data_IF_069226807525
#
_entry.id   IF_069226807525
#
_cell.length_a   1.000
_cell.length_b   1.000
_cell.length_c   1.000
_cell.angle_alpha   90.00
_cell.angle_beta   90.00
_cell.angle_gamma   90.00
#
_symmetry.space_group_name_H-M   'P 1'
#
loop_
_entity.id
_entity.type
_entity.pdbx_description
1 polymer ?
#
# COMPACT_ATOMS: atom_id res chain seq x y z
N UNK A 1 -11.44 17.21 -5.04
CA UNK A 1 -12.45 15.85 -4.33
C UNK A 1 -11.40 15.06 -3.84
N UNK A 2 -11.21 14.72 -2.36
CA UNK A 2 -10.27 14.28 -2.14
C UNK A 2 -10.67 12.46 -1.84
N UNK A 3 -10.19 11.61 -2.56
CA UNK A 3 -10.82 10.08 -2.27
C UNK A 3 -10.31 9.25 -1.25
N UNK A 4 -10.55 8.99 -0.02
CA UNK A 4 -10.16 8.15 1.18
C UNK A 4 -10.64 6.96 0.89
N UNK A 5 -9.43 6.52 0.83
CA UNK A 5 -9.18 4.68 0.48
C UNK A 5 -8.87 3.80 2.06
N UNK A 6 -9.91 2.98 2.62
CA UNK A 6 -9.37 1.98 3.69
C UNK A 6 -9.38 0.90 2.65
N UNK A 7 -7.72 0.31 3.58
CA UNK A 7 -7.54 -1.12 3.07
C UNK A 7 -7.79 -1.90 4.01
N UNK A 8 -9.35 -2.83 3.90
CA UNK A 8 -9.78 -3.94 4.79
C UNK A 8 -9.29 -4.81 5.21
N UNK A 9 -9.12 -5.91 5.78
CA UNK A 9 -8.32 -7.35 6.38
C UNK A 9 -7.91 -7.77 4.88
N UNK A 10 -6.98 -8.48 5.26
CA UNK A 10 -6.15 -9.72 4.10
C UNK A 10 -7.44 -10.74 4.18
N UNK A 11 -8.35 -11.07 3.13
CA UNK A 11 -9.20 -12.03 2.81
C UNK A 11 -8.73 -13.52 3.23
N UNK A 12 -9.67 -14.30 3.81
CA UNK A 12 -8.80 -15.56 4.80
C UNK A 12 -8.26 -16.77 3.69
N UNK A 13 -8.31 -16.92 2.52
CA UNK A 13 -8.36 -16.94 1.41
C UNK A 13 -6.77 -17.09 1.05
N UNK A 14 -6.59 -15.45 0.96
CA UNK A 14 -5.07 -14.90 0.84
C UNK A 14 -4.12 -15.44 1.97
N UNK A 15 -4.91 -15.10 3.19
CA UNK A 15 -3.90 -15.16 4.21
C UNK A 15 -2.70 -16.27 4.25
N UNK A 16 -2.56 -17.46 3.92
CA UNK A 16 -1.13 -18.41 3.45
C UNK A 16 0.14 -17.79 2.74
N UNK A 17 -0.98 -17.18 1.42
CA UNK A 17 0.38 -16.37 0.59
C UNK A 17 0.63 -15.26 1.74
N UNK A 18 -0.24 -14.52 2.22
CA UNK A 18 0.26 -13.07 2.34
C UNK A 18 1.21 -13.49 3.89
N UNK A 19 1.22 -14.49 4.56
CA UNK A 19 2.27 -14.67 5.68
C UNK A 19 3.40 -15.38 4.94
N UNK A 20 3.71 -16.12 3.65
CA UNK A 20 4.28 -16.07 2.74
C UNK A 20 4.96 -14.87 2.72
N UNK A 21 4.90 -14.09 1.99
CA UNK A 21 5.61 -12.94 1.25
C UNK A 21 6.13 -12.04 2.63
N UNK A 22 5.25 -11.76 3.95
CA UNK A 22 5.54 -11.17 4.72
C UNK A 22 7.12 -12.00 5.23
N UNK A 23 6.68 -12.95 5.74
CA UNK A 23 8.60 -13.92 5.71
C UNK A 23 9.51 -13.24 4.83
N UNK A 24 8.90 -13.59 3.75
CA UNK A 24 10.14 -13.23 2.59
C UNK A 24 10.92 -11.45 2.90
N UNK A 25 9.63 -10.38 2.85
CA UNK A 25 10.03 -9.27 3.10
C UNK A 25 10.78 -8.94 4.52
N UNK A 26 10.55 -9.55 5.39
CA UNK A 26 11.49 -10.04 6.62
C UNK A 26 12.52 -10.14 6.77
N UNK A 27 12.74 -11.29 6.15
CA UNK A 27 14.27 -11.98 5.96
C UNK A 27 15.42 -10.74 5.03
N UNK A 28 14.26 -10.60 3.91
CA UNK A 28 15.60 -10.06 3.29
C UNK A 28 15.49 -8.13 2.86
N UNK A 29 14.90 -7.55 3.85
CA UNK A 29 14.79 -5.91 3.94
C UNK A 29 14.95 -5.64 5.55
N UNK A 30 15.10 -7.17 6.28
CA UNK A 30 15.22 -6.82 8.02
C UNK A 30 14.29 -6.03 8.31
N UNK A 31 12.94 -6.01 7.92
CA UNK A 31 11.57 -5.44 8.42
C UNK A 31 10.96 -6.30 9.46
N UNK A 32 10.08 -5.78 10.05
CA UNK A 32 9.46 -6.56 11.36
C UNK A 32 7.96 -6.18 10.93
N UNK A 33 7.39 -7.03 11.01
CA UNK A 33 5.92 -6.89 11.45
C UNK A 33 5.50 -5.86 12.57
N UNK A 34 4.89 -5.01 12.21
CA UNK A 34 4.05 -4.04 12.96
C UNK A 34 2.85 -5.07 14.32
N UNK A 35 2.75 -4.64 15.76
CA UNK A 35 1.65 -5.11 16.17
C UNK A 35 0.28 -4.64 15.20
N UNK A 36 -0.69 -5.91 15.55
CA UNK A 36 -2.02 -5.61 14.73
C UNK A 36 -2.71 -4.65 15.28
N UNK A 37 -2.35 -3.80 16.31
CA UNK A 37 -3.17 -2.62 16.78
C UNK A 37 -3.05 -1.66 15.81
N UNK A 38 -1.18 -1.36 15.87
CA UNK A 38 -0.72 -0.26 15.32
C UNK A 38 -1.00 -0.48 13.55
N UNK A 39 -1.08 -1.46 12.86
CA UNK A 39 -1.38 -2.17 11.58
C UNK A 39 -2.67 -1.91 10.98
N UNK A 40 -3.83 -1.81 11.97
CA UNK A 40 -5.25 -1.66 11.92
C UNK A 40 -5.38 0.13 11.92
N UNK A 41 -4.16 0.81 12.54
CA UNK A 41 -4.60 2.21 12.40
C UNK A 41 -4.84 2.74 10.97
N UNK A 42 -5.76 3.50 10.99
CA UNK A 42 -5.88 4.08 9.44
C UNK A 42 -5.20 5.04 9.30
N UNK A 43 -4.50 4.59 8.06
CA UNK A 43 -3.48 6.03 7.78
C UNK A 43 -4.55 6.40 6.41
N UNK A 44 -4.24 7.86 6.37
CA UNK A 44 -5.10 8.62 5.59
C UNK A 44 -4.14 9.39 4.28
N UNK A 45 -4.58 8.30 4.12
CA UNK A 45 -3.96 8.59 2.58
C UNK A 45 -3.92 9.82 1.34
N UNK A 46 -3.23 10.79 1.33
CA UNK A 46 -3.54 12.09 0.79
C UNK A 46 -3.28 12.06 -0.75
N UNK A 47 -3.72 12.17 -1.91
CA UNK A 47 -3.55 11.75 -3.23
C UNK A 47 -3.58 13.20 -3.66
N UNK A 48 -2.69 14.04 -4.05
CA UNK A 48 -2.55 14.81 -4.72
C UNK A 48 -2.55 14.93 -6.51
N UNK A 49 -3.67 14.74 -6.77
CA UNK A 49 -3.63 14.76 -8.19
C UNK A 49 -2.59 15.99 -9.22
N UNK A 50 -1.93 15.50 -9.37
CA UNK A 50 -0.92 16.57 -10.57
C UNK A 50 -1.34 16.21 -11.84
N UNK A 51 -1.62 17.57 -12.35
CA UNK A 51 -1.60 17.94 -13.57
C UNK A 51 -1.06 17.03 -14.97
N UNK A 52 -1.19 16.39 -15.92
CA UNK A 52 -1.38 15.65 -16.64
C UNK A 52 0.00 14.95 -17.35
N UNK A 53 0.27 13.11 -17.03
CA UNK A 53 -0.97 12.46 -17.17
C UNK A 53 -1.39 11.67 -16.02
N UNK A 54 -2.95 11.48 -15.58
CA UNK A 54 -3.53 11.68 -14.19
C UNK A 54 -2.77 10.61 -13.42
N UNK A 55 -2.21 11.03 -13.01
CA UNK A 55 -1.83 10.08 -11.80
C UNK A 55 -3.22 9.78 -10.59
N UNK A 56 -3.50 8.32 -11.29
CA UNK A 56 -4.34 7.70 -9.93
C UNK A 56 -3.78 7.44 -9.02
N UNK A 57 -4.68 6.93 -7.62
CA UNK A 57 -4.27 6.29 -6.87
C UNK A 57 -3.47 4.86 -6.76
N UNK A 58 -3.64 4.23 -8.02
CA UNK A 58 -2.69 2.98 -8.21
C UNK A 58 -1.51 3.65 -8.88
N UNK A 59 -1.07 4.92 -9.53
CA UNK A 59 0.04 5.17 -9.23
C UNK A 59 0.65 5.97 -7.98
N UNK A 60 -0.46 6.34 -6.96
CA UNK A 60 0.75 6.81 -5.96
C UNK A 60 0.95 5.93 -5.44
N UNK A 61 0.47 4.59 -5.26
CA UNK A 61 0.68 3.60 -4.78
C UNK A 61 1.72 2.53 -5.05
N UNK A 62 1.59 2.50 -6.00
CA UNK A 62 3.01 1.60 -6.71
C UNK A 62 4.02 2.42 -7.70
N UNK A 63 3.90 3.67 -8.28
CA UNK A 63 4.79 3.96 -8.65
C UNK A 63 5.44 5.13 -7.27
N UNK A 64 7.16 5.17 -7.81
CA UNK A 64 7.56 6.17 -6.93
C UNK A 64 7.87 7.32 -7.84
N UNK A 65 7.65 7.12 -9.10
CA UNK A 65 7.91 8.25 -10.13
C UNK A 65 6.58 8.57 -10.80
N UNK A 66 5.15 8.69 -10.22
CA UNK A 66 3.94 8.99 -11.09
C UNK A 66 3.58 10.05 -12.57
N UNK A 67 5.01 10.68 -12.58
CA UNK A 67 5.45 11.38 -13.89
C UNK A 67 5.88 10.60 -15.08
N UNK A 68 6.35 9.63 -15.08
CA UNK A 68 7.17 8.85 -16.31
C UNK A 68 6.10 7.91 -16.51
N UNK A 69 4.47 7.91 -17.21
CA UNK A 69 4.32 7.53 -17.93
C UNK A 69 4.41 7.99 -19.41
N UNK A 70 4.79 7.19 -20.14
CA UNK A 70 5.32 7.50 -21.42
C UNK A 70 3.76 7.25 -22.37
#
# INVERSE_FOLDING_TARGET
MESKVFLGPVPLELQGIADTVARHIEAEYGATALPLEVAQTPVPLHVNLMKPPETTLFHALFTSEPGNIL
#
